data_IF_560417346675
#
_entry.id   IF_560417346675
#
_cell.length_a   1.000
_cell.length_b   1.000
_cell.length_c   1.000
_cell.angle_alpha   90.00
_cell.angle_beta   90.00
_cell.angle_gamma   90.00
#
_symmetry.space_group_name_H-M   'P 1'
#
loop_
_entity.id
_entity.type
_entity.pdbx_description
1 polymer ?
2 non-polymer ?
3 water ?
#
# COMPACT_ATOMS: atom_id res chain seq x y z
N UNK A 7 3.22 6.97 -28.77
CA UNK A 7 4.25 5.98 -28.36
C UNK A 7 4.42 5.99 -26.84
N UNK A 8 4.60 7.19 -26.27
CA UNK A 8 4.75 7.38 -24.84
C UNK A 8 3.38 7.28 -24.16
N UNK A 9 3.33 6.65 -22.97
CA UNK A 9 2.08 6.41 -22.27
C UNK A 9 2.24 6.81 -20.81
N UNK A 10 1.18 7.39 -20.23
CA UNK A 10 1.16 7.75 -18.83
C UNK A 10 -0.11 7.20 -18.17
N UNK A 11 0.10 6.35 -17.16
CA UNK A 11 -0.94 5.91 -16.26
C UNK A 11 -0.60 6.40 -14.85
N UNK A 12 -1.61 6.41 -13.98
CA UNK A 12 -1.43 6.96 -12.64
C UNK A 12 -2.17 6.09 -11.63
N UNK A 13 -1.65 6.13 -10.39
CA UNK A 13 -2.26 5.45 -9.25
C UNK A 13 -2.26 6.39 -8.06
N UNK A 14 -3.46 6.71 -7.55
CA UNK A 14 -3.57 7.56 -6.36
C UNK A 14 -3.54 6.69 -5.11
N UNK A 15 -2.78 7.15 -4.11
CA UNK A 15 -2.73 6.54 -2.79
C UNK A 15 -3.15 7.57 -1.74
N UNK A 16 -4.11 7.18 -0.89
CA UNK A 16 -4.59 8.03 0.19
C UNK A 16 -4.32 7.30 1.50
N UNK A 17 -3.45 7.91 2.33
CA UNK A 17 -2.94 7.28 3.53
C UNK A 17 -2.22 6.02 3.08
N UNK A 18 -2.74 4.84 3.41
CA UNK A 18 -2.16 3.60 2.92
C UNK A 18 -3.08 2.89 1.92
N UNK A 19 -4.24 3.48 1.62
CA UNK A 19 -5.18 2.88 0.69
C UNK A 19 -4.77 3.26 -0.73
N UNK A 20 -4.80 2.27 -1.64
CA UNK A 20 -4.36 2.46 -3.02
C UNK A 20 -5.51 2.16 -3.97
N UNK A 21 -5.82 3.13 -4.84
CA UNK A 21 -6.81 2.93 -5.90
C UNK A 21 -6.24 2.02 -6.99
N UNK A 22 -7.12 1.19 -7.57
CA UNK A 22 -6.78 0.33 -8.69
C UNK A 22 -7.73 0.61 -9.85
N UNK A 23 -7.47 -0.03 -11.00
CA UNK A 23 -8.31 0.19 -12.17
C UNK A 23 -9.74 -0.28 -11.93
N UNK A 24 -9.92 -1.28 -11.04
CA UNK A 24 -11.24 -1.85 -10.79
C UNK A 24 -11.89 -1.31 -9.51
N UNK A 25 -11.15 -0.54 -8.69
CA UNK A 25 -11.64 -0.14 -7.37
C UNK A 25 -10.95 1.15 -6.90
N UNK A 26 -11.73 2.24 -6.83
CA UNK A 26 -11.28 3.47 -6.21
C UNK A 26 -11.32 3.32 -4.69
N UNK A 27 -10.34 3.89 -4.00
CA UNK A 27 -10.28 3.81 -2.54
C UNK A 27 -11.47 4.58 -1.97
N UNK A 28 -12.07 4.00 -0.93
CA UNK A 28 -13.09 4.66 -0.13
C UNK A 28 -12.44 5.08 1.19
N UNK A 29 -12.30 6.40 1.38
CA UNK A 29 -11.50 6.96 2.44
C UNK A 29 -12.45 7.60 3.47
N UNK A 30 -12.36 7.23 4.77
CA UNK A 30 -13.08 7.93 5.82
C UNK A 30 -12.68 9.41 5.85
N UNK A 31 -13.70 10.27 5.89
CA UNK A 31 -13.50 11.71 5.86
C UNK A 31 -12.57 12.11 7.00
N UNK A 32 -11.60 12.97 6.67
CA UNK A 32 -10.82 13.67 7.68
C UNK A 32 -10.47 15.04 7.09
N UNK A 33 -11.33 16.03 7.36
CA UNK A 33 -11.21 17.35 6.77
C UNK A 33 -9.93 18.04 7.25
N UNK A 34 -9.36 17.58 8.36
CA UNK A 34 -8.10 18.14 8.86
C UNK A 34 -6.91 17.60 8.07
N UNK A 35 -7.11 16.56 7.25
CA UNK A 35 -6.06 16.14 6.34
C UNK A 35 -6.05 14.64 6.07
N UNK A 36 -5.91 14.29 4.78
CA UNK A 36 -5.53 12.95 4.37
C UNK A 36 -4.30 13.08 3.46
N UNK A 37 -3.37 12.12 3.56
CA UNK A 37 -2.12 12.17 2.84
C UNK A 37 -2.37 11.63 1.43
N UNK A 38 -2.05 12.42 0.40
CA UNK A 38 -2.31 11.98 -0.96
C UNK A 38 -1.00 11.93 -1.74
N UNK A 39 -0.74 10.77 -2.33
CA UNK A 39 0.39 10.61 -3.22
C UNK A 39 -0.11 10.00 -4.52
N UNK A 40 0.30 10.60 -5.66
CA UNK A 40 -0.02 10.05 -6.96
C UNK A 40 1.25 9.50 -7.60
N UNK A 41 1.21 8.23 -7.98
CA UNK A 41 2.29 7.60 -8.72
C UNK A 41 2.03 7.71 -10.23
N UNK A 42 2.99 8.31 -10.95
CA UNK A 42 2.97 8.37 -12.39
C UNK A 42 3.73 7.16 -12.96
N UNK A 43 3.01 6.31 -13.69
CA UNK A 43 3.62 5.19 -14.39
C UNK A 43 3.84 5.60 -15.85
N UNK A 44 5.11 5.82 -16.21
CA UNK A 44 5.44 6.37 -17.52
C UNK A 44 6.18 5.32 -18.33
N UNK A 45 6.01 5.41 -19.66
CA UNK A 45 6.75 4.61 -20.62
C UNK A 45 7.03 5.49 -21.84
N UNK A 46 8.18 5.25 -22.48
CA UNK A 46 8.51 5.91 -23.73
C UNK A 46 9.15 7.29 -23.57
N UNK A 47 9.70 7.58 -22.38
CA UNK A 47 10.40 8.83 -22.17
C UNK A 47 11.89 8.64 -22.49
N UNK A 48 12.63 9.76 -22.52
CA UNK A 48 14.04 9.74 -22.89
C UNK A 48 14.89 9.61 -21.63
N UNK A 49 15.79 8.61 -21.64
CA UNK A 49 16.59 8.26 -20.48
C UNK A 49 17.41 9.45 -19.98
N UNK A 50 17.29 9.73 -18.69
CA UNK A 50 18.16 10.70 -18.01
C UNK A 50 17.68 12.15 -18.19
N UNK A 51 16.60 12.35 -18.93
CA UNK A 51 16.10 13.70 -19.14
C UNK A 51 15.22 14.09 -17.95
N UNK A 52 15.23 15.39 -17.61
CA UNK A 52 14.35 15.96 -16.62
C UNK A 52 12.98 16.26 -17.24
N UNK A 53 11.93 16.12 -16.42
CA UNK A 53 10.56 16.39 -16.81
C UNK A 53 9.84 17.17 -15.71
N UNK A 54 9.05 18.16 -16.11
CA UNK A 54 8.27 18.96 -15.17
C UNK A 54 6.89 18.35 -15.08
N UNK A 55 6.43 18.11 -13.84
CA UNK A 55 5.14 17.50 -13.62
C UNK A 55 4.25 18.49 -12.87
N UNK A 56 2.99 18.56 -13.31
CA UNK A 56 1.96 19.34 -12.65
C UNK A 56 0.78 18.41 -12.39
N UNK A 57 0.50 18.16 -11.11
CA UNK A 57 -0.61 17.31 -10.70
C UNK A 57 -1.72 18.16 -10.10
N UNK A 58 -2.96 17.79 -10.41
CA UNK A 58 -4.10 18.55 -9.93
C UNK A 58 -5.14 17.58 -9.39
N UNK A 59 -5.75 17.93 -8.26
CA UNK A 59 -6.86 17.20 -7.69
C UNK A 59 -8.12 18.02 -7.93
N UNK A 60 -9.11 17.41 -8.58
CA UNK A 60 -10.39 18.05 -8.84
C UNK A 60 -11.52 17.26 -8.18
N UNK A 61 -12.49 17.98 -7.61
CA UNK A 61 -13.79 17.40 -7.33
C UNK A 61 -14.41 17.00 -8.66
N UNK A 62 -15.01 15.82 -8.71
CA UNK A 62 -15.47 15.29 -9.98
C UNK A 62 -16.86 14.68 -9.77
N UNK A 63 -17.82 15.17 -10.57
CA UNK A 63 -19.19 14.70 -10.59
C UNK A 63 -19.52 14.25 -12.01
N UNK A 64 -19.33 12.95 -12.28
CA UNK A 64 -19.50 12.37 -13.61
C UNK A 64 -18.26 12.56 -14.47
N UNK A 65 -18.45 13.20 -15.64
CA UNK A 65 -17.35 13.61 -16.50
C UNK A 65 -17.00 15.07 -16.23
N UNK A 66 -17.86 15.76 -15.48
CA UNK A 66 -17.70 17.18 -15.18
C UNK A 66 -16.81 17.34 -13.96
N UNK A 67 -15.65 18.00 -14.14
CA UNK A 67 -14.77 18.34 -13.02
C UNK A 67 -15.26 19.66 -12.42
N UNK A 68 -15.42 19.70 -11.09
CA UNK A 68 -15.75 20.93 -10.40
C UNK A 68 -14.45 21.61 -10.00
N UNK A 69 -14.43 22.23 -8.81
CA UNK A 69 -13.31 23.05 -8.38
C UNK A 69 -12.01 22.23 -8.33
N UNK A 70 -10.89 22.91 -8.55
CA UNK A 70 -9.59 22.37 -8.17
C UNK A 70 -9.49 22.42 -6.65
N UNK A 71 -9.03 21.33 -6.04
CA UNK A 71 -8.81 21.30 -4.61
C UNK A 71 -7.33 21.53 -4.29
N UNK A 72 -6.42 20.99 -5.12
CA UNK A 72 -5.01 20.98 -4.77
C UNK A 72 -4.14 20.89 -6.02
N UNK A 73 -2.98 21.56 -6.00
CA UNK A 73 -2.03 21.52 -7.09
C UNK A 73 -0.63 21.21 -6.52
N UNK A 74 0.19 20.52 -7.32
CA UNK A 74 1.54 20.18 -6.90
C UNK A 74 2.40 20.02 -8.14
N UNK A 75 3.54 20.72 -8.15
CA UNK A 75 4.48 20.64 -9.25
C UNK A 75 5.78 20.01 -8.75
N UNK A 76 6.51 19.36 -9.65
CA UNK A 76 7.77 18.73 -9.28
C UNK A 76 8.59 18.45 -10.54
N UNK A 77 9.89 18.26 -10.37
CA UNK A 77 10.79 17.86 -11.44
C UNK A 77 11.31 16.46 -11.15
N UNK A 78 11.16 15.56 -12.12
CA UNK A 78 11.65 14.19 -12.01
C UNK A 78 12.63 13.89 -13.14
N UNK A 79 13.35 12.77 -13.00
CA UNK A 79 14.23 12.27 -14.04
C UNK A 79 13.73 10.91 -14.53
N UNK A 80 13.69 10.76 -15.86
CA UNK A 80 13.27 9.51 -16.48
C UNK A 80 14.31 8.42 -16.23
N UNK A 81 13.81 7.22 -15.90
CA UNK A 81 14.64 6.05 -15.65
C UNK A 81 15.54 5.79 -16.87
N UNK A 82 16.56 4.96 -16.66
CA UNK A 82 17.48 4.56 -17.73
C UNK A 82 16.72 3.87 -18.86
N UNK A 83 15.65 3.12 -18.55
CA UNK A 83 14.92 2.36 -19.55
C UNK A 83 13.80 3.18 -20.18
N UNK A 84 13.61 4.43 -19.71
CA UNK A 84 12.57 5.28 -20.25
C UNK A 84 11.17 4.88 -19.78
N UNK A 85 11.09 3.97 -18.80
CA UNK A 85 9.83 3.60 -18.20
C UNK A 85 10.05 3.35 -16.70
N UNK A 86 9.05 3.71 -15.90
CA UNK A 86 9.14 3.54 -14.46
C UNK A 86 8.06 4.33 -13.72
N UNK A 87 8.35 4.68 -12.46
CA UNK A 87 7.39 5.35 -11.59
C UNK A 87 8.00 6.64 -11.03
N UNK A 88 7.14 7.64 -10.86
CA UNK A 88 7.44 8.83 -10.07
C UNK A 88 6.34 8.99 -9.04
N UNK A 89 6.71 9.39 -7.82
CA UNK A 89 5.72 9.68 -6.79
C UNK A 89 5.62 11.19 -6.63
N UNK A 90 4.42 11.71 -6.84
CA UNK A 90 4.12 13.12 -6.61
C UNK A 90 3.34 13.23 -5.31
N UNK A 91 3.96 13.85 -4.30
CA UNK A 91 3.40 13.90 -2.97
C UNK A 91 2.63 15.21 -2.81
N UNK A 92 1.30 15.12 -2.69
CA UNK A 92 0.49 16.29 -2.44
C UNK A 92 0.55 16.70 -0.97
N UNK A 93 1.08 15.83 -0.10
CA UNK A 93 1.05 16.07 1.34
C UNK A 93 -0.35 15.86 1.92
N UNK A 94 -0.65 16.62 2.98
CA UNK A 94 -1.91 16.50 3.70
C UNK A 94 -2.95 17.40 3.03
N UNK A 95 -3.99 16.78 2.46
CA UNK A 95 -4.97 17.50 1.67
C UNK A 95 -6.23 17.70 2.51
N UNK A 96 -6.65 18.97 2.66
CA UNK A 96 -7.73 19.31 3.57
C UNK A 96 -9.07 19.31 2.85
N UNK A 97 -10.14 19.16 3.63
CA UNK A 97 -11.50 19.48 3.23
C UNK A 97 -11.95 18.66 2.03
N UNK A 98 -11.52 17.39 1.95
CA UNK A 98 -12.16 16.44 1.07
C UNK A 98 -13.40 15.92 1.78
N UNK A 99 -14.57 16.15 1.16
CA UNK A 99 -15.85 16.01 1.84
C UNK A 99 -16.46 14.63 1.57
N UNK A 100 -17.02 14.03 2.62
CA UNK A 100 -17.75 12.77 2.52
C UNK A 100 -18.85 12.93 1.47
N UNK A 101 -19.08 11.86 0.69
CA UNK A 101 -20.07 11.86 -0.36
C UNK A 101 -19.58 12.42 -1.70
N UNK A 102 -18.34 12.92 -1.75
CA UNK A 102 -17.78 13.43 -2.99
C UNK A 102 -16.64 12.53 -3.45
N UNK A 103 -16.33 12.63 -4.75
CA UNK A 103 -15.21 11.95 -5.36
C UNK A 103 -14.21 12.97 -5.87
N UNK A 104 -12.93 12.60 -5.85
CA UNK A 104 -11.87 13.48 -6.31
C UNK A 104 -10.96 12.69 -7.25
N UNK A 105 -10.49 13.35 -8.32
CA UNK A 105 -9.65 12.70 -9.31
C UNK A 105 -8.34 13.47 -9.40
N UNK A 106 -7.24 12.73 -9.65
CA UNK A 106 -5.95 13.32 -9.90
C UNK A 106 -5.70 13.37 -11.41
N UNK A 107 -5.31 14.55 -11.90
CA UNK A 107 -4.86 14.75 -13.26
C UNK A 107 -3.35 15.02 -13.24
N UNK A 108 -2.66 14.55 -14.29
CA UNK A 108 -1.23 14.76 -14.42
C UNK A 108 -0.89 15.31 -15.80
N UNK A 109 0.08 16.23 -15.79
CA UNK A 109 0.63 16.90 -16.96
C UNK A 109 2.16 16.78 -16.88
N UNK A 110 2.78 16.23 -17.93
CA UNK A 110 4.21 16.00 -17.93
C UNK A 110 4.82 16.66 -19.16
N UNK A 111 5.86 17.47 -18.96
CA UNK A 111 6.56 18.14 -20.04
C UNK A 111 8.07 18.07 -19.80
N UNK A 112 8.84 17.69 -20.82
CA UNK A 112 10.29 17.69 -20.74
C UNK A 112 10.81 19.10 -20.47
N UNK A 113 11.89 19.19 -19.69
CA UNK A 113 12.59 20.45 -19.51
C UNK A 113 13.15 20.91 -20.85
N UNK A 114 13.73 19.98 -21.63
CA UNK A 114 14.40 20.30 -22.89
C UNK A 114 13.52 19.94 -24.09
N UNK A 115 13.79 20.57 -25.24
CA UNK A 115 13.23 20.16 -26.52
C UNK A 115 13.79 18.78 -26.88
N UNK A 116 12.90 17.83 -27.16
CA UNK A 116 13.33 16.47 -27.44
C UNK A 116 12.74 15.94 -28.75
N UNK A 117 11.71 16.60 -29.28
CA UNK A 117 10.97 16.04 -30.41
C UNK A 117 11.21 16.89 -31.64
N UNK A 118 11.50 16.22 -32.77
CA UNK A 118 11.71 16.88 -34.04
C UNK A 118 10.38 16.93 -34.78
N UNK A 119 9.49 17.81 -34.32
CA UNK A 119 8.13 17.83 -34.82
C UNK A 119 8.09 18.44 -36.22
N UNK A 120 9.04 19.33 -36.52
CA UNK A 120 9.10 20.03 -37.79
C UNK A 120 9.89 19.24 -38.84
N UNK A 121 10.38 18.05 -38.50
CA UNK A 121 11.08 17.20 -39.46
C UNK A 121 12.21 17.96 -40.12
N UNK A 122 13.06 18.60 -39.30
CA UNK A 122 14.20 19.38 -39.78
C UNK A 122 15.52 18.88 -39.18
N UNK A 123 15.46 17.72 -38.51
CA UNK A 123 16.65 17.07 -37.96
C UNK A 123 17.07 17.62 -36.60
N UNK A 124 16.28 18.56 -36.05
CA UNK A 124 16.63 19.28 -34.84
C UNK A 124 15.45 19.16 -33.86
N UNK A 125 15.68 18.81 -32.57
CA UNK A 125 14.61 18.87 -31.57
C UNK A 125 14.08 20.30 -31.50
N UNK A 126 12.76 20.46 -31.65
CA UNK A 126 12.14 21.78 -31.68
C UNK A 126 10.92 21.84 -30.77
N UNK A 127 10.54 20.71 -30.16
CA UNK A 127 9.32 20.62 -29.38
C UNK A 127 9.59 19.74 -28.15
N UNK A 128 8.95 20.10 -27.03
CA UNK A 128 9.05 19.33 -25.81
C UNK A 128 8.22 18.05 -25.97
N UNK A 129 8.70 16.97 -25.35
CA UNK A 129 7.92 15.75 -25.22
C UNK A 129 6.90 15.99 -24.11
N UNK A 130 5.64 15.70 -24.40
CA UNK A 130 4.54 16.00 -23.49
C UNK A 130 3.68 14.76 -23.34
N UNK A 131 3.32 14.46 -22.08
CA UNK A 131 2.40 13.40 -21.73
C UNK A 131 1.31 13.98 -20.85
N UNK A 132 0.15 13.34 -20.84
CA UNK A 132 -0.88 13.72 -19.91
C UNK A 132 -1.79 12.53 -19.63
N UNK A 133 -2.33 12.53 -18.40
CA UNK A 133 -3.42 11.64 -18.04
C UNK A 133 -4.48 12.47 -17.32
N UNK A 134 -5.56 12.77 -18.06
CA UNK A 134 -6.64 13.60 -17.56
C UNK A 134 -7.95 12.85 -17.80
N UNK A 135 -8.09 11.72 -17.12
CA UNK A 135 -9.24 10.84 -17.27
C UNK A 135 -10.12 10.99 -16.04
N UNK A 136 -11.31 11.61 -16.15
CA UNK A 136 -12.22 11.71 -15.01
C UNK A 136 -12.92 10.41 -14.62
N UNK A 137 -12.77 9.36 -15.45
CA UNK A 137 -13.39 8.07 -15.17
C UNK A 137 -12.35 7.02 -14.76
N UNK A 138 -11.06 7.37 -14.70
CA UNK A 138 -10.03 6.40 -14.31
C UNK A 138 -10.06 6.17 -12.80
N UNK A 139 -10.53 4.99 -12.40
CA UNK A 139 -10.75 4.65 -11.00
C UNK A 139 -9.44 4.67 -10.22
N UNK A 140 -8.34 4.32 -10.89
CA UNK A 140 -7.01 4.28 -10.31
C UNK A 140 -6.56 5.67 -9.86
N UNK A 141 -7.18 6.73 -10.38
CA UNK A 141 -6.82 8.10 -10.04
C UNK A 141 -7.88 8.76 -9.18
N UNK A 142 -8.89 7.98 -8.73
CA UNK A 142 -10.03 8.53 -8.02
C UNK A 142 -10.01 8.04 -6.57
N UNK A 143 -10.36 8.95 -5.66
CA UNK A 143 -10.70 8.61 -4.28
C UNK A 143 -12.15 9.00 -4.03
N UNK A 144 -12.84 8.15 -3.27
CA UNK A 144 -14.20 8.40 -2.81
C UNK A 144 -14.15 8.62 -1.30
N UNK A 145 -14.69 9.75 -0.84
CA UNK A 145 -14.70 10.07 0.58
C UNK A 145 -16.02 9.57 1.17
N UNK A 146 -15.92 8.89 2.31
CA UNK A 146 -17.07 8.33 3.00
C UNK A 146 -17.06 8.82 4.45
N UNK A 147 -18.18 8.71 5.19
CA UNK A 147 -18.25 9.19 6.58
C UNK A 147 -17.20 8.61 7.56
N UNK B 8 9.51 -7.70 25.35
CA UNK B 8 9.41 -8.17 23.94
C UNK B 8 7.97 -8.02 23.46
N UNK B 9 7.79 -7.37 22.30
CA UNK B 9 6.48 -7.04 21.76
C UNK B 9 6.39 -7.47 20.30
N UNK B 10 5.16 -7.74 19.86
CA UNK B 10 4.85 -8.03 18.46
C UNK B 10 3.62 -7.24 18.00
N UNK B 11 3.81 -6.42 16.95
CA UNK B 11 2.74 -5.81 16.20
C UNK B 11 2.73 -6.41 14.78
N UNK B 12 1.65 -6.20 14.04
CA UNK B 12 1.57 -6.74 12.70
C UNK B 12 0.89 -5.77 11.75
N UNK B 13 1.24 -5.92 10.46
CA UNK B 13 0.62 -5.20 9.38
C UNK B 13 0.34 -6.16 8.23
N UNK B 14 -0.94 -6.33 7.88
CA UNK B 14 -1.29 -7.14 6.73
C UNK B 14 -1.25 -6.27 5.47
N UNK B 15 -0.71 -6.86 4.40
CA UNK B 15 -0.61 -6.22 3.09
C UNK B 15 -1.29 -7.13 2.07
N UNK B 16 -2.31 -6.61 1.37
CA UNK B 16 -3.03 -7.41 0.38
C UNK B 16 -2.87 -6.71 -0.96
N UNK B 17 -2.29 -7.44 -1.93
CA UNK B 17 -1.87 -6.85 -3.19
C UNK B 17 -1.03 -5.61 -2.86
N UNK B 18 -1.43 -4.43 -3.34
CA UNK B 18 -0.60 -3.24 -3.17
C UNK B 18 -0.99 -2.50 -1.89
N UNK B 19 -1.98 -3.02 -1.16
CA UNK B 19 -2.65 -2.25 -0.13
C UNK B 19 -2.20 -2.70 1.27
N UNK B 20 -2.02 -1.72 2.17
CA UNK B 20 -1.55 -1.97 3.52
C UNK B 20 -2.60 -1.50 4.54
N UNK B 21 -2.94 -2.39 5.48
CA UNK B 21 -3.82 -2.06 6.60
C UNK B 21 -3.07 -1.27 7.67
N UNK B 22 -3.80 -0.40 8.38
CA UNK B 22 -3.23 0.32 9.51
C UNK B 22 -4.17 0.22 10.72
N UNK B 23 -3.70 0.75 11.85
CA UNK B 23 -4.44 0.71 13.10
C UNK B 23 -5.77 1.45 12.93
N UNK B 24 -5.81 2.42 12.02
CA UNK B 24 -7.01 3.24 11.85
C UNK B 24 -7.86 2.78 10.66
N UNK B 25 -7.30 2.01 9.70
CA UNK B 25 -8.07 1.66 8.52
C UNK B 25 -7.60 0.33 7.93
N UNK B 26 -8.52 -0.62 7.85
CA UNK B 26 -8.29 -1.88 7.16
C UNK B 26 -8.39 -1.67 5.66
N UNK B 27 -7.57 -2.40 4.91
CA UNK B 27 -7.63 -2.41 3.45
C UNK B 27 -8.95 -3.02 3.00
N UNK B 28 -9.50 -2.47 1.92
CA UNK B 28 -10.68 -2.98 1.24
C UNK B 28 -10.25 -3.52 -0.12
N UNK B 29 -10.50 -4.81 -0.33
CA UNK B 29 -9.96 -5.58 -1.45
C UNK B 29 -11.13 -6.08 -2.29
N UNK B 30 -11.14 -5.85 -3.63
CA UNK B 30 -12.17 -6.43 -4.50
C UNK B 30 -11.98 -7.94 -4.54
N UNK B 31 -13.08 -8.67 -4.33
CA UNK B 31 -13.06 -10.12 -4.26
C UNK B 31 -12.41 -10.69 -5.51
N UNK B 32 -11.46 -11.61 -5.31
CA UNK B 32 -10.96 -12.48 -6.36
C UNK B 32 -10.68 -13.84 -5.73
N UNK B 33 -11.62 -14.77 -5.94
CA UNK B 33 -11.60 -16.06 -5.26
C UNK B 33 -10.45 -16.93 -5.78
N UNK B 34 -9.92 -16.61 -6.97
CA UNK B 34 -8.80 -17.36 -7.51
C UNK B 34 -7.50 -16.93 -6.84
N UNK B 35 -7.50 -15.78 -6.17
CA UNK B 35 -6.41 -15.46 -5.27
C UNK B 35 -6.20 -13.95 -5.08
N UNK B 36 -5.80 -13.59 -3.86
CA UNK B 36 -5.21 -12.30 -3.57
C UNK B 36 -3.93 -12.54 -2.78
N UNK B 37 -2.89 -11.75 -3.09
CA UNK B 37 -1.58 -11.93 -2.47
C UNK B 37 -1.60 -11.33 -1.07
N UNK B 38 -1.28 -12.15 -0.07
CA UNK B 38 -1.32 -11.70 1.32
C UNK B 38 0.07 -11.86 1.94
N UNK B 39 0.60 -10.73 2.43
CA UNK B 39 1.84 -10.73 3.21
C UNK B 39 1.52 -10.07 4.55
N UNK B 40 1.96 -10.72 5.64
CA UNK B 40 1.83 -10.14 6.97
C UNK B 40 3.22 -9.76 7.48
N UNK B 41 3.40 -8.47 7.82
CA UNK B 41 4.66 -8.00 8.38
C UNK B 41 4.57 -8.09 9.90
N UNK B 42 5.54 -8.79 10.50
CA UNK B 42 5.68 -8.88 11.94
C UNK B 42 6.70 -7.85 12.40
N UNK B 43 6.24 -6.86 13.17
CA UNK B 43 7.11 -5.88 13.78
C UNK B 43 7.47 -6.37 15.17
N UNK B 44 8.70 -6.88 15.33
CA UNK B 44 9.11 -7.51 16.58
C UNK B 44 10.07 -6.58 17.31
N UNK B 45 10.09 -6.69 18.65
CA UNK B 45 11.03 -5.97 19.48
C UNK B 45 11.43 -6.87 20.64
N UNK B 46 12.68 -6.75 21.08
CA UNK B 46 13.14 -7.41 22.30
C UNK B 46 13.43 -8.89 22.11
N UNK B 47 13.82 -9.30 20.91
CA UNK B 47 14.22 -10.68 20.66
C UNK B 47 15.73 -10.77 20.73
N UNK B 48 16.25 -12.00 20.61
CA UNK B 48 17.68 -12.22 20.79
C UNK B 48 18.38 -12.19 19.44
N UNK B 49 19.34 -11.27 19.31
CA UNK B 49 20.08 -11.05 18.09
C UNK B 49 20.65 -12.35 17.56
N UNK B 50 20.34 -12.67 16.29
CA UNK B 50 20.95 -13.78 15.58
C UNK B 50 20.23 -15.10 15.79
N UNK B 51 19.29 -15.16 16.75
CA UNK B 51 18.59 -16.39 17.06
C UNK B 51 17.47 -16.63 16.04
N UNK B 52 17.16 -17.91 15.82
CA UNK B 52 16.09 -18.31 14.92
C UNK B 52 14.78 -18.39 15.69
N UNK B 53 13.67 -18.11 15.00
CA UNK B 53 12.34 -18.11 15.59
C UNK B 53 11.36 -18.77 14.64
N UNK B 54 10.50 -19.65 15.16
CA UNK B 54 9.47 -20.30 14.37
C UNK B 54 8.21 -19.44 14.43
N UNK B 55 7.65 -19.13 13.26
CA UNK B 55 6.46 -18.31 13.17
C UNK B 55 5.33 -19.16 12.60
N UNK B 56 4.13 -18.96 13.14
CA UNK B 56 2.91 -19.54 12.61
C UNK B 56 1.89 -18.40 12.47
N UNK B 57 1.54 -18.11 11.22
CA UNK B 57 0.49 -17.15 10.93
C UNK B 57 -0.80 -17.88 10.54
N UNK B 58 -1.93 -17.34 10.99
CA UNK B 58 -3.22 -17.91 10.67
C UNK B 58 -4.15 -16.78 10.22
N UNK B 59 -4.83 -17.02 9.08
CA UNK B 59 -5.88 -16.13 8.63
C UNK B 59 -7.22 -16.74 9.04
N UNK B 60 -8.02 -15.94 9.73
CA UNK B 60 -9.35 -16.32 10.17
C UNK B 60 -10.38 -15.37 9.58
N UNK B 61 -11.52 -15.93 9.14
CA UNK B 61 -12.74 -15.16 9.01
C UNK B 61 -13.11 -14.63 10.40
N UNK B 62 -13.52 -13.36 10.46
CA UNK B 62 -13.81 -12.74 11.75
C UNK B 62 -15.08 -11.91 11.62
N UNK B 63 -15.96 -12.09 12.62
CA UNK B 63 -17.16 -11.27 12.81
C UNK B 63 -17.08 -10.64 14.20
N UNK B 64 -16.78 -9.34 14.25
CA UNK B 64 -16.57 -8.65 15.51
C UNK B 64 -15.41 -9.26 16.30
N UNK B 65 -15.72 -9.80 17.48
CA UNK B 65 -14.73 -10.40 18.37
C UNK B 65 -14.56 -11.89 18.08
N UNK B 66 -15.30 -12.45 17.10
CA UNK B 66 -15.42 -13.89 16.94
C UNK B 66 -14.67 -14.37 15.69
N UNK B 67 -13.67 -15.24 15.91
CA UNK B 67 -13.03 -15.97 14.82
C UNK B 67 -13.97 -17.09 14.40
N UNK B 68 -14.19 -17.24 13.09
CA UNK B 68 -15.29 -18.06 12.59
C UNK B 68 -14.80 -19.28 11.81
N UNK B 69 -13.60 -19.21 11.22
CA UNK B 69 -13.14 -20.28 10.34
C UNK B 69 -11.74 -19.95 9.86
N UNK B 70 -10.84 -20.94 9.88
CA UNK B 70 -9.47 -20.75 9.43
C UNK B 70 -9.48 -20.83 7.90
N UNK B 71 -8.79 -19.88 7.27
CA UNK B 71 -8.68 -19.83 5.83
C UNK B 71 -7.31 -20.34 5.39
N UNK B 72 -6.27 -19.98 6.14
CA UNK B 72 -4.90 -20.34 5.77
C UNK B 72 -4.03 -20.36 7.02
N UNK B 73 -3.04 -21.26 6.99
CA UNK B 73 -1.97 -21.28 7.97
C UNK B 73 -0.64 -21.30 7.21
N UNK B 74 0.35 -20.56 7.70
CA UNK B 74 1.64 -20.47 7.06
C UNK B 74 2.70 -20.46 8.15
N UNK B 75 3.69 -21.35 8.04
CA UNK B 75 4.78 -21.41 9.00
C UNK B 75 6.08 -21.01 8.30
N UNK B 76 7.01 -20.47 9.08
CA UNK B 76 8.32 -20.09 8.57
C UNK B 76 9.30 -19.96 9.73
N UNK B 77 10.57 -19.80 9.37
CA UNK B 77 11.63 -19.63 10.33
C UNK B 77 12.45 -18.40 9.93
N UNK B 78 12.58 -17.45 10.85
CA UNK B 78 13.28 -16.20 10.59
C UNK B 78 14.38 -15.98 11.62
N UNK B 79 15.29 -15.06 11.30
CA UNK B 79 16.36 -14.68 12.18
C UNK B 79 16.14 -13.24 12.63
N UNK B 80 16.28 -12.99 13.93
CA UNK B 80 16.15 -11.65 14.48
C UNK B 80 17.33 -10.79 14.06
N UNK B 81 17.05 -9.50 13.82
CA UNK B 81 18.06 -8.52 13.44
C UNK B 81 19.08 -8.40 14.58
N UNK B 82 20.20 -7.74 14.30
CA UNK B 82 21.29 -7.61 15.26
C UNK B 82 20.85 -6.77 16.45
N UNK B 83 19.83 -5.91 16.24
CA UNK B 83 19.30 -5.08 17.31
C UNK B 83 18.24 -5.81 18.12
N UNK B 84 17.78 -6.97 17.64
CA UNK B 84 16.72 -7.71 18.29
C UNK B 84 15.34 -7.07 18.04
N UNK B 85 15.29 -6.09 17.13
CA UNK B 85 14.02 -5.53 16.71
C UNK B 85 14.09 -5.16 15.22
N UNK B 86 12.99 -5.45 14.53
CA UNK B 86 12.90 -5.24 13.09
C UNK B 86 11.59 -5.81 12.55
N UNK B 87 11.60 -6.15 11.25
CA UNK B 87 10.41 -6.68 10.59
C UNK B 87 10.73 -8.05 9.97
N UNK B 88 9.73 -8.93 10.04
CA UNK B 88 9.70 -10.14 9.23
C UNK B 88 8.48 -10.08 8.32
N UNK B 89 8.62 -10.59 7.10
CA UNK B 89 7.49 -10.74 6.19
C UNK B 89 7.13 -12.21 6.08
N UNK B 90 5.90 -12.54 6.47
CA UNK B 90 5.36 -13.87 6.28
C UNK B 90 4.43 -13.86 5.08
N UNK B 91 4.84 -14.60 4.04
CA UNK B 91 4.15 -14.59 2.76
C UNK B 91 3.16 -15.76 2.71
N UNK B 92 1.86 -15.44 2.74
CA UNK B 92 0.83 -16.45 2.59
C UNK B 92 0.61 -16.81 1.12
N UNK B 93 1.29 -16.10 0.20
CA UNK B 93 1.13 -16.31 -1.22
C UNK B 93 -0.22 -15.81 -1.71
N UNK B 94 -0.75 -16.46 -2.75
CA UNK B 94 -2.03 -16.11 -3.33
C UNK B 94 -3.13 -16.87 -2.58
N UNK B 95 -3.87 -16.15 -1.74
CA UNK B 95 -4.84 -16.77 -0.84
C UNK B 95 -6.21 -16.77 -1.52
N UNK B 96 -6.85 -17.94 -1.55
CA UNK B 96 -8.07 -18.12 -2.31
C UNK B 96 -9.28 -18.04 -1.38
N UNK B 97 -10.47 -17.94 -1.99
CA UNK B 97 -11.74 -18.21 -1.35
C UNK B 97 -12.09 -17.17 -0.28
N UNK B 98 -11.48 -15.98 -0.37
CA UNK B 98 -11.87 -14.87 0.48
C UNK B 98 -13.08 -14.19 -0.16
N UNK B 99 -14.20 -14.16 0.58
CA UNK B 99 -15.50 -13.84 0.02
C UNK B 99 -15.87 -12.38 0.33
N UNK B 100 -16.53 -11.74 -0.64
CA UNK B 100 -17.03 -10.38 -0.46
C UNK B 100 -18.04 -10.34 0.69
N UNK B 101 -18.03 -9.25 1.44
CA UNK B 101 -18.91 -9.08 2.59
C UNK B 101 -18.32 -9.63 3.89
N UNK B 102 -17.13 -10.22 3.84
CA UNK B 102 -16.52 -10.78 5.03
C UNK B 102 -15.20 -10.08 5.32
N UNK B 103 -14.82 -10.10 6.61
CA UNK B 103 -13.53 -9.62 7.05
C UNK B 103 -12.67 -10.80 7.49
N UNK B 104 -11.35 -10.68 7.27
CA UNK B 104 -10.40 -11.68 7.68
C UNK B 104 -9.29 -11.01 8.49
N UNK B 105 -8.80 -11.74 9.51
CA UNK B 105 -7.76 -11.24 10.40
C UNK B 105 -6.61 -12.26 10.42
N UNK B 106 -5.39 -11.72 10.46
CA UNK B 106 -4.18 -12.52 10.60
C UNK B 106 -3.80 -12.57 12.09
N UNK B 107 -3.54 -13.79 12.59
CA UNK B 107 -2.94 -13.98 13.90
C UNK B 107 -1.50 -14.46 13.72
N UNK B 108 -0.62 -14.11 14.68
CA UNK B 108 0.77 -14.51 14.63
C UNK B 108 1.20 -15.09 15.98
N UNK B 109 2.02 -16.14 15.89
CA UNK B 109 2.51 -16.90 17.02
C UNK B 109 4.01 -17.13 16.79
N UNK B 110 4.86 -16.69 17.72
CA UNK B 110 6.30 -16.70 17.52
C UNK B 110 6.94 -17.44 18.67
N UNK B 111 7.82 -18.39 18.33
CA UNK B 111 8.52 -19.20 19.33
C UNK B 111 9.96 -19.40 18.90
N UNK B 112 10.91 -19.11 19.78
CA UNK B 112 12.32 -19.35 19.50
C UNK B 112 12.51 -20.83 19.15
N UNK B 113 13.45 -21.08 18.23
CA UNK B 113 13.76 -22.45 17.85
C UNK B 113 14.40 -23.17 19.04
N UNK B 114 15.29 -22.46 19.73
CA UNK B 114 16.05 -23.02 20.84
C UNK B 114 15.49 -22.46 22.15
N UNK B 115 15.76 -23.14 23.26
CA UNK B 115 15.51 -22.58 24.58
C UNK B 115 16.35 -21.32 24.74
N UNK B 116 15.74 -20.23 25.21
CA UNK B 116 16.46 -18.98 25.41
C UNK B 116 16.25 -18.41 26.82
N UNK B 117 15.28 -18.93 27.57
CA UNK B 117 14.87 -18.32 28.82
C UNK B 117 15.24 -19.28 29.95
N UNK B 118 16.01 -18.76 30.91
CA UNK B 118 16.40 -19.51 32.10
C UNK B 118 15.35 -19.29 33.19
N UNK B 119 14.25 -20.05 33.14
CA UNK B 119 13.17 -19.94 34.11
C UNK B 119 13.56 -20.55 35.45
N UNK B 120 14.50 -21.51 35.47
CA UNK B 120 14.75 -22.33 36.64
C UNK B 120 15.97 -21.83 37.42
N UNK B 121 16.53 -20.68 37.02
CA UNK B 121 17.65 -20.04 37.71
C UNK B 121 18.80 -21.04 37.87
N UNK B 122 19.18 -21.68 36.75
CA UNK B 122 20.32 -22.61 36.72
C UNK B 122 21.31 -22.20 35.64
N UNK B 123 21.18 -20.96 35.12
CA UNK B 123 22.06 -20.46 34.09
C UNK B 123 21.78 -21.05 32.70
N UNK B 124 21.02 -22.16 32.64
CA UNK B 124 20.73 -22.86 31.41
C UNK B 124 19.39 -22.37 30.87
N UNK B 125 19.30 -21.97 29.57
CA UNK B 125 18.02 -21.78 28.92
C UNK B 125 17.22 -23.07 28.97
N UNK B 126 16.05 -23.03 29.62
CA UNK B 126 15.24 -24.22 29.81
C UNK B 126 13.85 -24.02 29.19
N UNK B 127 13.64 -22.84 28.58
CA UNK B 127 12.33 -22.46 28.09
C UNK B 127 12.50 -21.60 26.84
N UNK B 128 11.56 -21.73 25.90
CA UNK B 128 11.59 -20.94 24.69
C UNK B 128 11.01 -19.56 24.96
N UNK B 129 11.56 -18.55 24.26
CA UNK B 129 10.99 -17.23 24.27
C UNK B 129 9.79 -17.23 23.32
N UNK B 130 8.67 -16.67 23.77
CA UNK B 130 7.44 -16.71 22.98
C UNK B 130 6.78 -15.33 22.98
N UNK B 131 6.21 -15.02 21.81
CA UNK B 131 5.49 -13.79 21.49
C UNK B 131 4.24 -14.17 20.71
N UNK B 132 3.21 -13.33 20.77
CA UNK B 132 2.07 -13.52 19.89
C UNK B 132 1.31 -12.21 19.70
N UNK B 133 0.56 -12.17 18.61
CA UNK B 133 -0.37 -11.09 18.35
C UNK B 133 -1.64 -11.69 17.76
N UNK B 134 -2.66 -11.82 18.61
CA UNK B 134 -3.91 -12.49 18.28
C UNK B 134 -5.05 -11.60 18.72
N UNK B 135 -5.29 -10.55 17.94
CA UNK B 135 -6.28 -9.54 18.27
C UNK B 135 -7.33 -9.49 17.17
N UNK B 136 -8.57 -9.97 17.42
CA UNK B 136 -9.58 -10.01 16.37
C UNK B 136 -10.04 -8.64 15.89
N UNK B 137 -9.70 -7.56 16.63
CA UNK B 137 -10.16 -6.23 16.33
C UNK B 137 -9.05 -5.30 15.82
N UNK B 138 -7.82 -5.80 15.70
CA UNK B 138 -6.71 -4.99 15.22
C UNK B 138 -6.87 -4.74 13.72
N UNK B 139 -7.24 -3.49 13.37
CA UNK B 139 -7.52 -3.16 11.98
C UNK B 139 -6.27 -3.32 11.12
N UNK B 140 -5.09 -3.23 11.73
CA UNK B 140 -3.82 -3.39 11.03
C UNK B 140 -3.61 -4.82 10.51
N UNK B 141 -4.34 -5.77 11.08
CA UNK B 141 -4.20 -7.18 10.74
C UNK B 141 -5.43 -7.67 9.97
N UNK B 142 -6.35 -6.76 9.64
CA UNK B 142 -7.62 -7.13 9.04
C UNK B 142 -7.65 -6.67 7.57
N UNK B 143 -8.29 -7.50 6.75
CA UNK B 143 -8.65 -7.15 5.39
C UNK B 143 -10.16 -7.28 5.23
N UNK B 144 -10.79 -6.31 4.57
CA UNK B 144 -12.22 -6.32 4.31
C UNK B 144 -12.41 -6.61 2.82
N UNK B 145 -13.06 -7.74 2.50
CA UNK B 145 -13.27 -8.10 1.10
C UNK B 145 -14.59 -7.49 0.63
N UNK B 146 -14.53 -6.85 -0.54
CA UNK B 146 -15.66 -6.15 -1.12
C UNK B 146 -16.05 -6.81 -2.44
N UNK B 147 -17.32 -6.65 -2.89
CA UNK B 147 -17.80 -7.33 -4.10
C UNK B 147 -17.01 -6.94 -5.35
X LIG C 1 -12.46 0.10 8.75
X LIG C 1 -12.62 1.14 9.74
X LIG C 1 -13.10 -1.11 9.23
X LIG C 1 -11.07 -0.18 8.55
X LIG C 1 -13.09 0.52 7.53
X LIG D 1 14.14 -29.21 26.00
X LIG D 1 13.44 -28.82 27.20
X LIG D 1 13.42 -30.26 25.34
X LIG D 1 14.23 -28.07 25.13
X LIG D 1 15.45 -29.67 26.33
#
# INVERSE_FOLDING_TARGET
GADIDKNAKLQTTVKVNEQVSTTTKSVEVPENKDGVKVVDTLHYKGLVAGEKYEVKGTIYAVNGDNEEEVKETKTAEFTADASGQGDWDLDFGSVKNLEAGKSYVVYEEVTSKENLVDKDNNGTPDEKQTLEHKDPKDKAQIMVIKPKTEKE
GADIDKNAKLQTTVKVNEQVSTTTKSVEVPENKDGVKVVDTLHYKGLVAGEKYEVKGTIYAVNGDNEEEVKETKTAEFTADASGQGDWDLDFGSVKNLEAGKSYVVYEEVTSKENLVDKDNNGTPDEKQTLEHKDPKDKAQIMVIKPKTEKE
SO4 S O1 O2 O3 O4
SO4 S O1 O2 O3 O4
#
